data_IF_796012650274
#
_entry.id   IF_796012650274
#
_cell.length_a   1.000
_cell.length_b   1.000
_cell.length_c   1.000
_cell.angle_alpha   90.00
_cell.angle_beta   90.00
_cell.angle_gamma   90.00
#
_symmetry.space_group_name_H-M   'P 1'
#
loop_
_entity.id
_entity.type
_entity.pdbx_description
1 polymer ?
#
# COMPACT_ATOMS: atom_id res chain seq x y z
N UNK A 1 -2.32 -23.28 -5.95
CA UNK A 1 -1.71 -22.31 -5.37
C UNK A 1 0.00 -22.35 -6.54
N UNK A 2 -0.60 -22.74 -7.76
CA UNK A 2 0.79 -23.14 -8.58
C UNK A 2 1.68 -22.32 -9.37
N UNK A 3 0.74 -21.15 -9.69
CA UNK A 3 1.68 -20.06 -10.29
C UNK A 3 1.62 -18.53 -9.00
N UNK A 4 1.51 -18.62 -7.52
CA UNK A 4 2.24 -17.76 -7.12
C UNK A 4 4.23 -17.88 -6.51
N UNK A 5 4.90 -17.17 -5.76
CA UNK A 5 5.85 -17.25 -5.43
C UNK A 5 5.79 -17.81 -4.03
N UNK A 6 7.19 -18.66 -3.98
CA UNK A 6 6.94 -19.50 -2.69
C UNK A 6 6.85 -18.74 -1.29
N UNK A 7 7.17 -17.27 -1.09
CA UNK A 7 7.00 -16.01 0.07
C UNK A 7 5.29 -15.84 -0.15
N UNK A 8 4.22 -15.68 -1.04
CA UNK A 8 3.10 -15.55 -1.19
C UNK A 8 1.94 -17.25 -0.54
N UNK A 9 2.74 -18.02 -1.02
CA UNK A 9 2.53 -19.75 -0.74
C UNK A 9 2.60 -19.63 0.92
N UNK A 10 3.50 -19.23 1.35
CA UNK A 10 3.96 -19.72 3.03
C UNK A 10 2.96 -18.70 3.49
N UNK A 11 3.21 -17.20 2.83
CA UNK A 11 2.40 -16.11 3.84
C UNK A 11 0.58 -16.87 3.84
N UNK A 12 0.14 -16.75 2.43
CA UNK A 12 -1.53 -17.61 2.55
C UNK A 12 -1.25 -18.88 3.05
N UNK A 13 -0.67 -19.50 3.40
CA UNK A 13 -1.19 -20.86 3.80
C UNK A 13 -0.67 -20.80 5.79
N UNK A 14 -0.14 -19.96 6.08
CA UNK A 14 0.03 -19.27 7.57
C UNK A 14 -1.26 -18.77 7.64
N UNK A 15 -1.88 -17.61 6.96
CA UNK A 15 -3.07 -17.10 7.41
C UNK A 15 -4.16 -17.89 7.27
N UNK A 16 -4.26 -18.79 6.21
CA UNK A 16 -5.24 -19.59 5.79
C UNK A 16 -5.40 -20.69 7.46
N UNK A 17 -4.10 -21.33 7.91
CA UNK A 17 -4.15 -21.85 9.23
C UNK A 17 -4.71 -21.02 10.33
N UNK A 18 -4.37 -20.15 10.27
CA UNK A 18 -4.76 -18.71 11.49
C UNK A 18 -6.24 -18.22 11.70
N UNK A 19 -7.00 -18.94 10.00
CA UNK A 19 -8.66 -18.27 9.76
C UNK A 19 -9.14 -19.32 9.35
N UNK A 20 -8.37 -20.33 9.96
CA UNK A 20 -9.49 -21.68 9.45
C UNK A 20 -10.97 -22.03 9.77
N UNK A 21 -11.12 -21.07 10.80
CA UNK A 21 -12.65 -20.77 11.21
C UNK A 21 -13.62 -20.19 9.80
N UNK A 22 -12.74 -19.55 9.51
CA UNK A 22 -13.41 -18.60 7.80
C UNK A 22 -13.40 -19.73 6.54
N UNK A 23 -12.64 -20.43 6.84
CA UNK A 23 -12.82 -21.29 5.54
C UNK A 23 -13.90 -21.79 4.27
N UNK A 24 -14.58 -21.34 4.94
CA UNK A 24 -15.83 -21.85 4.79
C UNK A 24 -16.80 -21.05 4.12
N UNK A 25 -16.20 -19.22 4.30
CA UNK A 25 -16.56 -18.19 3.70
C UNK A 25 -15.75 -17.71 2.34
N UNK A 26 -17.10 -17.71 1.05
CA UNK A 26 -16.23 -17.74 -0.54
C UNK A 26 -15.60 -16.52 -0.60
N UNK A 27 -15.51 -15.22 0.25
CA UNK A 27 -14.90 -14.57 -0.02
C UNK A 27 -13.26 -14.32 1.10
N UNK A 28 -13.58 -15.26 1.84
CA UNK A 28 -11.88 -15.28 2.44
C UNK A 28 -10.21 -15.02 1.79
N UNK A 29 -10.75 -15.83 0.93
CA UNK A 29 -9.53 -15.83 0.27
C UNK A 29 -9.12 -14.09 -0.67
N UNK A 30 -10.15 -13.57 -0.94
CA UNK A 30 -9.98 -11.83 -1.49
C UNK A 30 -9.64 -11.29 -0.22
N UNK A 31 -10.14 -11.36 0.80
CA UNK A 31 -9.84 -10.53 2.31
C UNK A 31 -8.52 -10.47 2.56
N UNK A 32 -8.17 -12.08 2.55
CA UNK A 32 -6.49 -12.20 2.53
C UNK A 32 -5.43 -11.69 1.34
N UNK A 33 -5.91 -11.61 0.00
CA UNK A 33 -5.22 -11.13 -0.73
C UNK A 33 -5.52 -9.59 -0.43
N UNK A 34 -6.29 -8.87 -0.27
CA UNK A 34 -6.47 -7.56 -0.25
C UNK A 34 -5.03 -6.96 0.63
N UNK A 35 -5.30 -8.10 2.11
CA UNK A 35 -4.08 -7.54 2.80
C UNK A 35 -2.54 -8.02 2.31
N UNK A 36 -2.74 -8.91 1.94
CA UNK A 36 -1.13 -8.87 1.36
C UNK A 36 -0.57 -8.04 0.41
N UNK A 37 -1.03 -7.40 -0.45
CA UNK A 37 -1.08 -6.38 -1.23
C UNK A 37 -0.95 -5.32 -0.63
N UNK A 38 -1.83 -4.78 0.30
CA UNK A 38 -1.92 -3.43 1.39
C UNK A 38 0.21 -3.83 1.78
N UNK A 39 0.27 -4.99 2.38
CA UNK A 39 1.78 -5.32 3.19
C UNK A 39 2.48 -5.34 1.82
N UNK A 40 2.58 -5.06 1.14
CA UNK A 40 3.46 -4.95 -0.08
C UNK A 40 3.55 -3.59 -0.35
N UNK A 41 2.60 -2.91 -0.89
CA UNK A 41 2.54 -1.32 -1.05
C UNK A 41 3.22 -0.29 -0.02
N UNK A 42 3.23 -1.25 1.10
CA UNK A 42 3.43 -0.36 2.43
C UNK A 42 4.76 -0.39 2.50
N UNK A 43 5.45 -1.62 1.91
CA UNK A 43 6.96 -2.06 2.23
C UNK A 43 7.75 -1.04 1.00
N UNK A 44 7.41 -0.72 0.10
CA UNK A 44 7.36 -0.39 -1.24
C UNK A 44 7.55 1.56 -1.41
N UNK A 45 6.25 1.98 -1.00
CA UNK A 45 6.06 3.14 -0.09
C UNK A 45 7.06 3.70 0.86
N UNK A 46 7.43 2.84 2.04
CA UNK A 46 8.94 3.16 2.79
C UNK A 46 10.10 3.42 1.86
N UNK A 47 10.46 1.87 0.50
CA UNK A 47 11.81 2.68 0.11
C UNK A 47 11.68 3.94 -0.36
N UNK A 48 9.95 4.11 -1.35
CA UNK A 48 11.03 5.63 -1.92
C UNK A 48 10.58 6.94 -0.83
N UNK A 49 10.04 6.40 0.50
CA UNK A 49 9.99 7.40 1.82
C UNK A 49 11.66 7.58 1.70
N UNK A 50 12.48 6.56 1.70
CA UNK A 50 13.87 6.55 2.62
C UNK A 50 14.81 7.06 1.14
N UNK A 51 14.38 6.86 -0.49
CA UNK A 51 14.89 7.34 -1.44
C UNK A 51 14.73 8.75 -1.68
N UNK A 52 13.28 9.77 -1.10
CA UNK A 52 12.96 10.97 -1.06
C UNK A 52 13.79 11.60 -0.33
N UNK A 53 13.95 11.11 1.10
CA UNK A 53 14.99 11.48 1.95
C UNK A 53 16.39 11.79 2.08
N UNK A 54 16.73 10.55 1.16
CA UNK A 54 18.31 10.95 0.42
C UNK A 54 18.29 11.67 -0.28
N UNK A 55 17.27 12.00 -1.74
CA UNK A 55 17.44 13.02 -2.25
C UNK A 55 17.50 14.68 -1.93
N UNK A 56 16.33 14.79 -0.56
CA UNK A 56 16.17 15.65 0.12
C UNK A 56 17.15 16.23 0.77
N UNK A 57 17.91 15.10 1.60
CA UNK A 57 19.31 15.14 2.54
C UNK A 57 20.91 15.78 1.64
N UNK A 58 20.96 15.01 0.76
CA UNK A 58 22.07 15.65 -0.48
C UNK A 58 21.50 16.52 -1.00
N UNK A 59 20.58 17.24 -1.58
CA UNK A 59 20.40 18.50 -2.15
C UNK A 59 20.56 19.80 -1.02
N UNK A 60 19.97 19.37 0.16
CA UNK A 60 20.15 20.58 0.92
C UNK A 60 18.83 21.39 0.89
N UNK A 61 18.09 21.62 -0.27
CA UNK A 61 17.05 22.39 -0.74
C UNK A 61 15.99 22.09 0.12
N UNK A 62 15.45 21.24 0.60
CA UNK A 62 14.39 21.05 1.46
C UNK A 62 14.62 20.83 2.99
N UNK A 63 13.67 20.97 3.76
CA UNK A 63 14.01 21.11 5.08
C UNK A 63 14.15 19.69 5.88
N UNK A 64 14.80 18.81 5.38
CA UNK A 64 15.21 17.59 6.19
C UNK A 64 16.76 17.74 6.72
N UNK A 65 17.07 17.29 8.13
CA UNK A 65 17.88 17.77 8.89
C UNK A 65 18.76 16.73 8.39
N UNK A 66 19.97 17.20 7.70
CA UNK A 66 21.45 16.44 7.82
C UNK A 66 22.20 15.80 8.79
N UNK A 67 21.41 14.55 8.46
CA UNK A 67 22.43 13.70 9.75
C UNK A 67 23.64 13.07 8.82
N UNK A 68 24.86 13.87 9.70
CA UNK A 68 26.39 13.41 9.28
C UNK A 68 26.78 14.45 8.05
N UNK A 69 26.68 15.87 7.94
CA UNK A 69 27.20 16.45 6.88
C UNK A 69 28.63 16.06 6.53
N UNK A 70 29.03 15.32 5.73
CA UNK A 70 30.08 15.04 4.81
C UNK A 70 30.77 16.27 4.20
N UNK A 71 31.61 17.01 3.94
CA UNK A 71 32.21 18.05 3.03
C UNK A 71 31.36 18.05 1.57
N UNK A 72 30.34 18.33 1.27
CA UNK A 72 30.20 18.59 -0.36
C UNK A 72 30.85 18.00 -1.40
N UNK A 73 31.19 16.82 -1.73
CA UNK A 73 31.78 15.91 -3.25
C UNK A 73 30.97 16.90 -4.22
N UNK A 74 31.11 17.51 -5.00
CA UNK A 74 30.41 17.52 -6.29
C UNK A 74 28.35 17.27 -6.20
N UNK A 75 27.79 18.29 -6.05
CA UNK A 75 26.03 18.52 -6.25
C UNK A 75 25.74 18.03 -7.61
N UNK A 76 26.04 16.37 -8.04
CA UNK A 76 25.44 16.30 -9.29
C UNK A 76 24.02 16.49 -9.40
N UNK A 77 23.45 18.06 -9.56
CA UNK A 77 22.35 17.57 -9.38
C UNK A 77 21.32 16.74 -10.20
N UNK A 78 21.60 16.70 -11.69
CA UNK A 78 21.00 15.27 -12.58
C UNK A 78 20.75 13.78 -12.26
N UNK A 79 21.63 13.36 -11.19
CA UNK A 79 21.60 12.58 -10.23
C UNK A 79 20.47 12.55 -9.06
N UNK A 80 20.15 14.28 -8.64
CA UNK A 80 19.23 13.93 -7.60
C UNK A 80 18.29 14.29 -8.46
N UNK A 81 18.12 14.96 -9.30
CA UNK A 81 16.61 15.09 -9.99
C UNK A 81 16.26 14.12 -10.45
N UNK A 82 17.49 12.95 -11.24
CA UNK A 82 16.70 11.19 -11.51
C UNK A 82 16.25 10.25 -10.70
N UNK A 83 16.53 10.50 -9.35
CA UNK A 83 16.45 9.98 -8.50
C UNK A 83 14.73 9.85 -7.61
N UNK A 84 14.59 12.02 -8.04
CA UNK A 84 13.15 12.25 -7.86
C UNK A 84 12.07 11.90 -8.62
N UNK A 85 12.75 11.87 -9.46
CA UNK A 85 11.58 11.96 -10.45
C UNK A 85 11.02 10.36 -10.42
N UNK A 86 12.13 9.51 -10.22
CA UNK A 86 11.91 7.89 -9.82
C UNK A 86 10.79 7.73 -9.03
N UNK A 87 10.91 8.86 -7.96
CA UNK A 87 10.39 8.46 -6.95
C UNK A 87 8.84 9.39 -7.51
N UNK A 88 8.49 10.32 -8.06
CA UNK A 88 7.12 10.43 -8.75
C UNK A 88 6.66 9.69 -9.22
N UNK A 89 7.45 8.93 -10.14
CA UNK A 89 6.52 7.84 -11.32
C UNK A 89 6.53 6.61 -10.71
N UNK A 90 7.05 6.37 -9.74
CA UNK A 90 6.64 5.21 -9.21
C UNK A 90 5.62 5.21 -8.03
N UNK A 91 5.90 6.18 -7.33
CA UNK A 91 4.86 6.85 -5.93
C UNK A 91 3.41 7.14 -6.92
N UNK A 92 2.91 7.74 -8.01
CA UNK A 92 2.15 8.18 -8.75
C UNK A 92 1.21 6.78 -9.45
N UNK A 93 1.84 5.61 -9.45
CA UNK A 93 1.65 4.00 -10.13
C UNK A 93 1.34 3.64 -8.75
N UNK A 94 1.73 3.76 -7.66
CA UNK A 94 1.32 3.37 -5.91
C UNK A 94 0.22 4.12 -5.72
N UNK A 95 -0.18 5.51 -6.26
CA UNK A 95 -1.05 6.15 -5.88
C UNK A 95 -2.74 5.80 -6.03
N UNK A 96 -2.29 5.07 -7.75
CA UNK A 96 -3.23 4.18 -8.55
C UNK A 96 -3.62 3.05 -7.89
N UNK A 97 -2.48 2.21 -7.86
CA UNK A 97 -2.98 0.92 -6.70
C UNK A 97 -3.42 0.93 -5.87
N UNK A 98 -3.23 1.88 -4.83
CA UNK A 98 -3.97 2.23 -3.61
C UNK A 98 -5.46 2.28 -4.03
N UNK A 99 -5.74 3.33 -4.43
CA UNK A 99 -6.97 3.57 -5.34
C UNK A 99 -7.76 2.46 -5.69
N UNK A 100 -7.24 1.47 -6.82
CA UNK A 100 -7.53 0.62 -7.24
C UNK A 100 -8.22 -0.22 -6.20
N UNK A 101 -7.07 -0.54 -5.02
CA UNK A 101 -7.29 -1.61 -3.87
C UNK A 101 -8.40 -1.30 -3.10
N UNK A 102 -8.89 -0.04 -2.49
CA UNK A 102 -9.94 0.69 -1.99
C UNK A 102 -11.21 0.36 -2.80
N UNK A 103 -11.18 0.26 -4.00
CA UNK A 103 -12.35 0.27 -4.67
C UNK A 103 -12.59 -1.53 -4.70
N UNK A 104 -11.81 -2.17 -4.77
CA UNK A 104 -11.61 -3.71 -4.40
C UNK A 104 -12.24 -3.86 -2.92
N UNK A 105 -11.79 -3.21 -2.19
CA UNK A 105 -12.42 -3.59 -0.47
C UNK A 105 -14.10 -3.06 -0.61
N UNK A 106 -14.33 -1.68 -1.49
CA UNK A 106 -15.53 -1.77 -1.52
C UNK A 106 -16.52 -2.67 -2.29
N UNK A 107 -16.03 -3.44 -3.30
CA UNK A 107 -16.57 -4.56 -3.89
C UNK A 107 -16.74 -5.77 -3.36
N UNK A 108 -15.36 -6.34 -2.07
CA UNK A 108 -16.03 -7.41 -1.77
C UNK A 108 -16.50 -6.97 -0.68
N UNK A 109 -17.04 -6.05 -0.08
CA UNK A 109 -17.76 -5.44 0.69
C UNK A 109 -19.62 -5.73 0.41
N UNK A 110 -19.51 -5.07 -0.76
CA UNK A 110 -21.03 -5.20 -1.50
C UNK A 110 -21.58 -6.76 -1.89
N UNK A 111 -20.13 -7.70 -2.28
CA UNK A 111 -20.01 -9.28 -2.27
C UNK A 111 -20.83 -9.99 -0.83
N UNK A 112 -20.01 -9.65 0.46
CA UNK A 112 -20.46 -10.33 1.74
C UNK A 112 -21.73 -9.39 1.63
N UNK A 113 -22.41 -8.26 1.45
CA UNK A 113 -23.68 -8.07 1.82
C UNK A 113 -25.17 -8.77 0.69
N UNK A 114 -24.22 -9.08 -0.20
CA UNK A 114 -25.18 -10.45 -1.41
C UNK A 114 -24.93 -11.63 -0.78
N UNK A 115 -24.12 -12.45 -0.48
CA UNK A 115 -23.67 -13.52 0.15
C UNK A 115 -24.81 -13.47 1.81
N UNK A 116 -24.80 -12.46 2.57
CA UNK A 116 -25.72 -12.64 3.98
C UNK A 116 -27.35 -12.75 3.23
N UNK A 117 -27.89 -11.89 2.26
CA UNK A 117 -28.85 -11.64 1.55
C UNK A 117 -29.54 -13.47 0.96
N UNK A 118 -28.68 -13.88 -0.12
CA UNK A 118 -28.57 -15.26 -0.60
C UNK A 118 -28.09 -16.74 0.40
N UNK A 119 -27.87 -16.51 1.55
CA UNK A 119 -27.10 -17.25 2.59
C UNK A 119 -29.18 -18.04 2.50
N UNK A 120 -28.83 -19.58 2.86
CA UNK A 120 -30.13 -20.75 2.93
C UNK A 120 -29.84 -19.98 4.71
N UNK A 121 -31.35 -20.68 5.50
CA UNK A 121 -31.56 -20.09 6.87
C UNK A 121 -30.41 -21.10 7.59
N UNK A 122 -30.53 -22.28 7.34
CA UNK A 122 -29.84 -22.98 7.90
C UNK A 122 -28.31 -23.20 8.43
N UNK A 123 -28.06 -21.87 7.66
CA UNK A 123 -26.14 -21.38 7.64
C UNK A 123 -25.97 -20.49 7.87
N UNK A 124 -27.21 -19.45 7.90
CA UNK A 124 -27.29 -17.49 7.55
C UNK A 124 -26.56 -17.47 9.25
N UNK A 125 -26.71 -18.41 10.42
CA UNK A 125 -26.03 -17.50 11.65
C UNK A 125 -24.80 -17.59 11.71
N UNK A 126 -24.39 -18.70 10.65
CA UNK A 126 -22.47 -18.88 10.59
C UNK A 126 -22.12 -17.87 9.55
N UNK A 127 -22.66 -17.86 8.87
CA UNK A 127 -22.23 -16.99 7.67
C UNK A 127 -22.14 -15.34 8.08
N UNK A 128 -23.20 -15.47 8.82
CA UNK A 128 -23.30 -13.66 9.29
C UNK A 128 -22.14 -13.08 10.34
N UNK A 129 -21.78 -14.54 11.34
CA UNK A 129 -21.10 -13.91 12.19
C UNK A 129 -18.85 -14.12 11.15
N UNK A 130 -19.34 -14.88 10.24
CA UNK A 130 -17.83 -14.98 9.57
C UNK A 130 -18.04 -13.69 8.60
N UNK A 131 -19.26 -13.38 8.18
CA UNK A 131 -19.39 -11.92 7.25
C UNK A 131 -19.00 -10.70 8.28
N UNK A 132 -19.70 -10.96 9.14
CA UNK A 132 -19.02 -10.17 10.59
C UNK A 132 -17.37 -9.27 10.47
N UNK A 133 -16.86 -10.86 10.82
CA UNK A 133 -15.79 -10.59 11.10
C UNK A 133 -14.78 -10.10 9.64
N UNK A 134 -15.26 -10.63 8.40
CA UNK A 134 -14.47 -10.80 7.42
C UNK A 134 -14.71 -9.29 7.04
N UNK A 135 -15.81 -8.13 7.55
CA UNK A 135 -16.27 -6.83 6.88
C UNK A 135 -15.15 -5.74 7.89
N UNK A 136 -14.95 -6.67 9.35
CA UNK A 136 -14.16 -5.37 10.17
C UNK A 136 -13.06 -5.66 9.65
N UNK A 137 -12.43 -6.91 9.41
CA UNK A 137 -11.07 -7.03 8.66
C UNK A 137 -10.78 -5.76 7.29
N UNK A 138 -11.96 -6.04 6.55
CA UNK A 138 -12.22 -4.76 5.44
C UNK A 138 -12.48 -3.74 5.89
N UNK A 139 -12.65 -3.49 6.53
CA UNK A 139 -13.07 -1.69 7.52
C UNK A 139 -11.31 -1.56 8.33
N UNK A 140 -10.68 -2.06 8.35
CA UNK A 140 -9.14 -2.12 9.14
C UNK A 140 -7.96 -2.38 7.87
N UNK A 141 -8.28 -2.95 7.18
CA UNK A 141 -7.72 -2.90 5.42
C UNK A 141 -7.75 -1.29 5.38
N UNK A 142 -9.01 -1.37 4.72
CA UNK A 142 -9.51 -0.04 4.48
C UNK A 142 -9.21 1.30 4.71
N UNK A 143 -9.12 1.40 5.88
CA UNK A 143 -8.21 2.33 6.48
C UNK A 143 -6.70 2.39 6.28
N UNK A 144 -6.58 1.68 6.89
CA UNK A 144 -5.35 1.68 6.46
C UNK A 144 -4.24 2.27 5.25
N UNK A 145 -5.34 1.34 4.26
CA UNK A 145 -4.89 2.09 2.67
C UNK A 145 -5.23 3.57 2.82
N UNK A 146 -6.42 4.09 3.43
CA UNK A 146 -6.56 5.63 3.13
C UNK A 146 -5.85 6.68 3.57
N UNK A 147 -4.56 5.68 5.10
CA UNK A 147 -3.37 6.83 5.83
C UNK A 147 -2.43 6.60 4.29
N UNK A 148 -2.39 5.50 4.03
CA UNK A 148 -1.27 4.98 2.88
C UNK A 148 -1.24 6.15 1.63
N UNK A 149 -3.03 6.05 1.29
CA UNK A 149 -2.73 7.06 -0.06
C UNK A 149 -2.37 8.74 0.38
N UNK A 150 -2.86 9.16 1.36
CA UNK A 150 -2.45 9.87 2.39
C UNK A 150 -0.88 10.38 2.20
N UNK A 151 -1.01 9.43 2.92
CA UNK A 151 1.47 9.56 2.88
C UNK A 151 1.86 9.61 1.75
N UNK A 152 0.92 9.09 0.67
CA UNK A 152 1.61 9.06 -0.94
C UNK A 152 1.76 9.85 -0.91
N UNK A 153 0.18 10.78 -1.31
CA UNK A 153 -0.09 12.27 -1.95
C UNK A 153 0.93 13.28 -1.32
N UNK A 154 1.08 13.14 0.51
CA UNK A 154 1.96 13.66 1.02
C UNK A 154 3.44 13.81 0.34
N UNK A 155 4.02 13.17 0.40
CA UNK A 155 5.89 12.63 -0.14
C UNK A 155 5.67 12.55 -2.04
N UNK A 156 4.79 13.07 -2.62
CA UNK A 156 4.76 12.93 -3.83
C UNK A 156 4.55 14.55 -4.19
N UNK A 157 4.01 15.37 -3.22
CA UNK A 157 3.99 16.43 -3.67
C UNK A 157 5.16 17.58 -3.29
N UNK A 158 6.32 16.91 -1.91
CA UNK A 158 7.16 17.24 -1.57
C UNK A 158 8.47 16.44 -2.91
N UNK A 159 8.13 15.66 -3.53
CA UNK A 159 8.97 15.46 -4.59
C UNK A 159 8.85 15.90 -5.56
N UNK A 160 7.82 16.91 -6.34
CA UNK A 160 7.62 17.40 -7.34
C UNK A 160 7.91 19.16 -7.21
N UNK A 161 8.04 19.37 -5.23
CA UNK A 161 8.86 20.68 -5.06
C UNK A 161 10.11 20.63 -5.03
N UNK A 162 10.52 19.52 -4.32
CA UNK A 162 12.09 19.31 -4.85
C UNK A 162 12.50 19.34 -6.19
N UNK A 163 11.87 18.26 -6.91
CA UNK A 163 12.15 18.76 -8.42
C UNK A 163 12.33 19.66 -9.09
N UNK A 164 11.33 20.70 -9.02
CA UNK A 164 11.09 22.54 -9.31
C UNK A 164 12.42 22.88 -8.68
N UNK A 165 13.06 22.90 -7.25
CA UNK A 165 14.23 23.08 -6.51
C UNK A 165 15.59 22.77 -7.15
N UNK A 166 15.52 21.58 -7.95
CA UNK A 166 16.78 21.10 -8.43
C UNK A 166 16.97 21.15 -9.74
N UNK A 167 15.60 21.45 -10.80
CA UNK A 167 15.55 21.64 -11.98
C UNK A 167 14.77 22.98 -11.81
N UNK A 168 15.58 24.41 -11.60
CA UNK A 168 15.88 25.94 -12.06
C UNK A 168 15.52 25.77 -13.34
N UNK A 169 14.36 26.56 -14.05
CA UNK A 169 14.22 27.42 -15.15
C UNK A 169 15.10 27.92 -16.04
N UNK A 170 16.09 27.75 -16.79
CA UNK A 170 16.71 28.71 -17.48
C UNK A 170 16.40 29.81 -17.91
#
# INVERSE_FOLDING_TARGET
LRGCSVAQQTFILEQLQSWSSLANHPLLLPVLLTGYIRQLLRHQTKLLWDDLLYAETESGQTGAPVMNALPKGHRDCASIANIVLGVIQMGSSWESYTSVLILCIKSIHESISHINTVTPYHRKEITEIQSAILTERLEFVSHKCSTMLWDIQFFLKRAEAQMAAVSPPK
#
